data_IF_712585066213
#
_entry.id   IF_712585066213
#
_cell.length_a   1.000
_cell.length_b   1.000
_cell.length_c   1.000
_cell.angle_alpha   90.00
_cell.angle_beta   90.00
_cell.angle_gamma   90.00
#
_symmetry.space_group_name_H-M   'P 1'
#
loop_
_entity.id
_entity.type
_entity.pdbx_description
1 polymer ?
#
# COMPACT_ATOMS: atom_id res chain seq x y z
N UNK A 1 54.89 -4.90 0.30
CA UNK A 1 53.73 -5.99 -0.05
C UNK A 1 52.78 -6.13 1.29
N UNK A 2 51.29 -5.96 0.67
CA UNK A 2 50.80 -5.46 1.62
C UNK A 2 50.31 -6.98 2.27
N UNK A 3 49.81 -6.88 3.89
CA UNK A 3 49.90 -8.15 4.31
C UNK A 3 48.47 -8.96 4.12
N UNK A 4 48.89 -9.93 3.91
CA UNK A 4 47.73 -11.55 3.33
C UNK A 4 46.40 -11.25 4.24
N UNK A 5 46.86 -10.90 4.88
CA UNK A 5 45.14 -10.78 6.00
C UNK A 5 44.56 -9.70 5.87
N UNK A 6 45.12 -8.29 5.08
CA UNK A 6 44.12 -7.18 4.80
C UNK A 6 43.41 -7.23 3.90
N UNK A 7 44.17 -8.01 2.46
CA UNK A 7 43.16 -8.52 1.45
C UNK A 7 42.11 -9.33 1.55
N UNK A 8 42.21 -10.13 2.44
CA UNK A 8 41.38 -11.15 2.61
C UNK A 8 39.80 -10.68 3.43
N UNK A 9 40.35 -9.55 4.77
CA UNK A 9 39.40 -9.36 4.93
C UNK A 9 38.38 -8.19 4.56
N UNK A 10 39.64 -7.27 3.44
CA UNK A 10 38.66 -6.69 2.54
C UNK A 10 37.53 -7.08 1.33
N UNK A 11 38.25 -8.41 0.68
CA UNK A 11 37.25 -9.43 0.45
C UNK A 11 35.81 -9.66 0.76
N UNK A 12 35.98 -10.43 2.11
CA UNK A 12 35.03 -10.61 3.04
C UNK A 12 33.86 -9.88 3.29
N UNK A 13 34.33 -8.44 3.72
CA UNK A 13 33.04 -6.99 3.87
C UNK A 13 32.82 -7.25 2.57
N UNK A 14 33.60 -7.02 1.01
CA UNK A 14 33.16 -7.04 -0.10
C UNK A 14 32.20 -8.04 -0.60
N UNK A 15 32.15 -9.21 0.13
CA UNK A 15 31.21 -10.54 -0.23
C UNK A 15 29.78 -10.35 0.34
N UNK A 16 29.82 -9.54 1.68
CA UNK A 16 29.06 -9.54 2.86
C UNK A 16 28.02 -8.39 2.42
N UNK A 17 28.81 -7.35 1.54
CA UNK A 17 28.11 -6.12 1.29
C UNK A 17 27.15 -6.80 0.02
N UNK A 18 28.06 -7.63 -0.89
CA UNK A 18 26.84 -8.22 -2.33
C UNK A 18 26.05 -9.19 -1.94
N UNK A 19 26.23 -10.07 -0.69
CA UNK A 19 25.25 -10.39 -0.03
C UNK A 19 23.91 -10.05 0.47
N UNK A 20 24.08 -8.79 1.31
CA UNK A 20 23.41 -7.70 1.39
C UNK A 20 22.24 -7.45 0.40
N UNK A 21 22.90 -6.61 -1.25
CA UNK A 21 22.58 -5.89 -1.94
C UNK A 21 21.60 -7.04 -2.53
N UNK A 22 22.23 -8.44 -2.73
CA UNK A 22 20.94 -9.43 -3.16
C UNK A 22 19.56 -9.66 -2.36
N UNK A 23 19.89 -9.50 -1.12
CA UNK A 23 18.26 -9.98 -0.52
C UNK A 23 17.76 -8.79 -0.65
N UNK A 24 18.23 -7.57 -0.29
CA UNK A 24 17.44 -6.54 -0.33
C UNK A 24 16.59 -6.21 -1.92
N UNK A 25 17.22 -6.60 -2.66
CA UNK A 25 16.99 -6.80 -4.08
C UNK A 25 15.77 -7.98 -4.00
N UNK A 26 16.28 -8.74 -3.86
CA UNK A 26 14.73 -9.62 -3.49
C UNK A 26 13.55 -9.86 -2.49
N UNK A 27 14.15 -8.72 -1.46
CA UNK A 27 12.60 -8.36 -0.70
C UNK A 27 12.22 -6.96 -1.72
N UNK A 28 13.07 -6.56 -2.03
CA UNK A 28 11.91 -5.19 -3.11
C UNK A 28 10.86 -5.92 -3.87
N UNK A 29 11.63 -6.95 -4.76
CA UNK A 29 10.53 -7.68 -5.98
C UNK A 29 9.80 -8.44 -5.30
N UNK A 30 9.92 -8.71 -3.54
CA UNK A 30 8.34 -9.68 -2.70
C UNK A 30 7.43 -8.50 -2.76
N UNK A 31 7.99 -7.36 -2.28
CA UNK A 31 7.38 -6.16 -2.03
C UNK A 31 6.40 -5.55 -2.92
N UNK A 32 7.09 -5.37 -4.15
CA UNK A 32 6.46 -4.94 -5.38
C UNK A 32 5.66 -5.93 -6.21
N UNK A 33 5.68 -7.27 -6.03
CA UNK A 33 5.04 -8.04 -5.89
C UNK A 33 3.38 -8.06 -4.89
N UNK A 34 3.82 -8.30 -3.91
CA UNK A 34 2.71 -8.09 -2.85
C UNK A 34 1.91 -7.17 -2.91
N UNK A 35 2.68 -5.48 -3.23
CA UNK A 35 1.65 -4.69 -3.74
C UNK A 35 0.61 -4.66 -5.09
N UNK A 36 1.46 -5.89 -5.33
CA UNK A 36 0.22 -5.45 -7.22
C UNK A 36 -0.72 -6.63 -7.32
N UNK A 37 -0.61 -7.75 -5.80
CA UNK A 37 -1.75 -8.99 -5.44
C UNK A 37 -2.38 -8.39 -4.82
N UNK A 38 -2.03 -7.13 -3.76
CA UNK A 38 -3.03 -6.35 -3.25
C UNK A 38 -4.70 -5.32 -3.71
N UNK A 39 -3.35 -4.94 -4.81
CA UNK A 39 -4.44 -3.86 -5.39
C UNK A 39 -5.17 -4.54 -6.76
N UNK A 40 -4.64 -5.89 -7.48
CA UNK A 40 -5.56 -6.71 -8.26
C UNK A 40 -6.68 -7.49 -7.30
N UNK A 41 -6.56 -7.86 -6.52
CA UNK A 41 -7.41 -8.10 -5.31
C UNK A 41 -8.79 -7.45 -5.48
N UNK A 42 -8.17 -6.40 -4.54
CA UNK A 42 -9.35 -5.03 -4.85
C UNK A 42 -9.79 -4.40 -6.30
N UNK A 43 -9.13 -4.43 -7.20
CA UNK A 43 -9.51 -4.22 -8.73
C UNK A 43 -10.72 -5.02 -8.95
N UNK A 44 -10.11 -6.74 -9.06
CA UNK A 44 -11.44 -7.39 -9.28
C UNK A 44 -12.90 -7.82 -8.47
N UNK A 45 -13.09 -7.66 -7.29
CA UNK A 45 -13.94 -7.81 -6.49
C UNK A 45 -14.62 -6.32 -6.80
N UNK A 46 -13.89 -5.07 -6.84
CA UNK A 46 -14.32 -3.99 -6.97
C UNK A 46 -16.05 -3.44 -7.75
N UNK A 47 -15.88 -4.28 -9.01
CA UNK A 47 -17.85 -4.13 -9.86
C UNK A 47 -18.37 -4.88 -9.01
N UNK A 48 -18.51 -6.33 -8.03
CA UNK A 48 -18.94 -6.71 -6.99
C UNK A 48 -19.72 -5.80 -6.27
N UNK A 49 -18.89 -5.20 -5.57
CA UNK A 49 -18.77 -4.67 -4.37
C UNK A 49 -19.67 -3.44 -4.73
N UNK A 50 -19.74 -2.23 -5.47
CA UNK A 50 -20.16 -1.43 -6.05
C UNK A 50 -21.56 -2.18 -6.49
N UNK A 51 -21.96 -2.94 -7.06
CA UNK A 51 -23.01 -3.38 -7.65
C UNK A 51 -23.89 -3.11 -5.87
N UNK A 52 -23.10 -4.46 -4.86
CA UNK A 52 -23.83 -5.09 -4.18
C UNK A 52 -24.28 -3.12 -3.20
N UNK A 53 -23.81 -2.70 -2.83
CA UNK A 53 -23.61 -1.28 -2.06
C UNK A 53 -24.85 -0.73 -2.71
N UNK A 54 -24.78 -0.40 -4.03
CA UNK A 54 -25.59 0.38 -5.32
C UNK A 54 -27.29 -0.30 -4.89
N UNK A 55 -27.13 -1.38 -4.89
CA UNK A 55 -28.40 -2.39 -4.40
C UNK A 55 -29.10 -1.93 -3.05
N UNK A 56 -28.00 -2.22 -2.34
CA UNK A 56 -28.61 -1.69 -0.41
C UNK A 56 -28.91 -0.26 -0.50
N UNK A 57 -28.23 0.41 -1.57
CA UNK A 57 -28.86 1.94 -1.13
C UNK A 57 -30.09 1.71 -2.29
N UNK A 58 -30.49 1.56 -3.06
CA UNK A 58 -32.00 1.55 -3.52
C UNK A 58 -32.86 1.08 -2.70
N UNK A 59 -32.17 -0.72 -1.62
CA UNK A 59 -33.51 -0.79 -1.14
C UNK A 59 -33.58 0.12 0.03
N UNK A 60 -32.74 0.66 0.75
CA UNK A 60 -33.01 2.01 1.71
C UNK A 60 -33.42 2.58 1.08
N UNK A 61 -33.75 3.44 -0.01
CA UNK A 61 -34.27 4.50 -0.83
C UNK A 61 -35.60 4.00 -1.72
N UNK A 62 -36.74 3.14 -1.49
CA UNK A 62 -37.40 2.51 -2.67
C UNK A 62 -38.31 3.22 -3.11
N UNK A 63 -38.67 4.81 -2.87
CA UNK A 63 -39.23 5.91 -3.29
C UNK A 63 -38.26 6.07 -4.83
N UNK A 64 -37.17 6.27 -4.36
CA UNK A 64 -36.34 7.13 -5.74
C UNK A 64 -36.03 5.61 -6.52
N UNK A 65 -36.17 4.64 -5.70
CA UNK A 65 -36.07 3.32 -6.90
C UNK A 65 -37.51 3.09 -7.58
N UNK A 66 -38.29 3.19 -6.68
CA UNK A 66 -40.21 3.53 -7.66
C UNK A 66 -40.06 4.73 -9.06
N UNK A 67 -39.23 5.63 -8.22
CA UNK A 67 -39.22 6.98 -9.55
C UNK A 67 -38.57 6.21 -10.86
N UNK A 68 -37.61 6.28 -10.35
CA UNK A 68 -36.16 5.59 -11.38
C UNK A 68 -37.13 5.07 -12.52
N UNK A 69 -37.88 3.52 -12.32
CA UNK A 69 -38.23 2.97 -12.81
C UNK A 69 -37.09 1.31 -13.61
N UNK A 70 -37.55 0.34 -14.18
CA UNK A 70 -36.44 -0.29 -14.92
C UNK A 70 -35.73 0.14 -15.86
N UNK A 71 -35.89 1.33 -16.52
CA UNK A 71 -35.08 1.56 -17.34
C UNK A 71 -33.83 2.35 -16.63
N UNK A 72 -34.24 3.27 -15.64
CA UNK A 72 -34.02 4.35 -15.09
C UNK A 72 -32.62 3.45 -14.05
N UNK A 73 -33.27 2.35 -13.13
CA UNK A 73 -32.38 1.24 -12.48
C UNK A 73 -30.93 0.42 -13.53
N UNK A 74 -31.97 0.73 -14.64
CA UNK A 74 -30.61 -0.73 -15.69
C UNK A 74 -29.61 0.58 -15.88
N UNK A 75 -30.18 2.01 -16.23
CA UNK A 75 -29.06 2.87 -16.32
C UNK A 75 -28.09 3.16 -15.55
N UNK A 76 -28.56 3.38 -14.38
CA UNK A 76 -28.32 3.70 -12.70
C UNK A 76 -26.95 2.51 -12.97
N UNK A 77 -27.40 1.23 -12.97
CA UNK A 77 -26.65 -0.01 -12.93
C UNK A 77 -25.01 0.25 -13.74
N UNK A 78 -25.79 0.38 -15.01
CA UNK A 78 -24.57 0.75 -16.00
C UNK A 78 -23.70 1.04 -15.42
N UNK A 79 -24.16 2.73 -15.70
CA UNK A 79 -22.76 3.72 -14.91
C UNK A 79 -22.41 3.72 -14.36
N UNK A 80 -22.56 2.69 -12.87
CA UNK A 80 -21.70 2.60 -11.72
C UNK A 80 -21.04 1.61 -12.29
N UNK A 81 -21.46 0.25 -12.69
CA UNK A 81 -20.16 -0.93 -13.66
C UNK A 81 -19.33 -0.23 -14.23
N UNK A 82 -19.55 0.41 -15.33
CA UNK A 82 -18.89 1.76 -15.59
C UNK A 82 -17.51 2.34 -15.37
N UNK A 83 -18.18 3.06 -14.51
CA UNK A 83 -16.65 3.76 -13.12
C UNK A 83 -16.21 2.77 -11.99
N UNK A 84 -16.70 1.73 -11.94
CA UNK A 84 -15.88 0.88 -10.75
C UNK A 84 -15.17 -0.19 -12.06
N UNK A 85 -14.94 -0.79 -13.19
CA UNK A 85 -14.21 -1.00 -14.38
C UNK A 85 -12.83 -0.42 -14.54
N UNK A 86 -13.56 1.41 -14.50
CA UNK A 86 -12.81 2.15 -14.73
C UNK A 86 -11.84 2.18 -13.35
N UNK A 87 -12.06 2.40 -12.51
CA UNK A 87 -11.62 2.36 -10.96
C UNK A 87 -11.08 1.48 -11.03
N UNK A 88 -11.07 0.20 -10.88
CA UNK A 88 -10.56 -0.96 -10.76
C UNK A 88 -9.39 -1.08 -11.96
N UNK A 89 -9.35 0.09 -12.76
CA UNK A 89 -8.03 -0.55 -13.80
C UNK A 89 -7.03 0.39 -13.27
N UNK A 90 -7.12 1.84 -12.46
CA UNK A 90 -6.91 2.72 -11.98
C UNK A 90 -5.96 1.92 -10.96
N UNK A 91 -6.60 1.76 -10.29
CA UNK A 91 -5.99 0.70 -8.53
C UNK A 91 -5.10 -0.36 -8.90
N UNK A 92 -5.31 -1.36 -10.41
CA UNK A 92 -3.96 -2.25 -10.69
C UNK A 92 -2.76 -1.44 -11.04
N UNK A 93 -3.14 -0.12 -11.83
CA UNK A 93 -1.80 0.54 -12.34
C UNK A 93 -1.20 1.79 -11.05
N UNK A 94 -1.83 1.85 -9.65
CA UNK A 94 -1.45 2.85 -8.98
C UNK A 94 -0.32 2.07 -7.94
N UNK A 95 0.49 0.83 -7.80
CA UNK A 95 1.36 0.41 -7.07
C UNK A 95 2.55 1.66 -7.00
N UNK A 96 3.31 2.24 -7.72
CA UNK A 96 3.76 3.07 -7.43
C UNK A 96 3.42 4.49 -7.02
N UNK A 97 2.10 4.23 -7.55
CA UNK A 97 1.77 5.93 -6.90
C UNK A 97 0.84 6.26 -5.39
N UNK A 98 0.78 4.65 -4.74
CA UNK A 98 0.67 5.09 -3.16
C UNK A 98 1.48 4.95 -2.55
N UNK A 99 1.55 6.21 -1.14
CA UNK A 99 2.31 6.02 -0.23
C UNK A 99 2.52 4.98 0.68
N UNK A 100 3.39 4.35 0.29
CA UNK A 100 3.36 3.03 1.03
C UNK A 100 4.00 3.20 2.78
N UNK A 101 3.73 2.49 3.97
CA UNK A 101 4.43 2.93 4.60
C UNK A 101 5.58 2.01 4.86
N UNK A 102 6.57 2.73 5.11
CA UNK A 102 7.65 2.60 5.57
C UNK A 102 8.10 2.38 7.13
N UNK A 103 8.41 0.94 7.83
CA UNK A 103 8.94 1.15 8.90
C UNK A 103 9.70 2.10 9.53
N UNK A 104 9.11 2.61 10.51
CA UNK A 104 10.46 4.03 11.68
C UNK A 104 11.10 3.22 12.02
N UNK A 105 12.84 3.73 11.64
CA UNK A 105 13.77 3.26 12.35
C UNK A 105 14.02 3.74 14.09
N UNK A 106 13.25 3.28 14.62
CA UNK A 106 13.49 4.28 16.15
C UNK A 106 14.59 4.49 16.65
N UNK A 107 15.86 5.31 16.50
CA UNK A 107 16.59 5.42 17.27
C UNK A 107 16.85 5.82 18.51
N UNK A 108 16.95 5.61 19.88
CA UNK A 108 16.81 6.16 21.36
C UNK A 108 18.06 6.49 20.73
N UNK A 109 18.58 8.16 21.11
CA UNK A 109 19.35 8.65 21.27
C UNK A 109 20.84 7.78 21.96
N UNK A 110 20.77 6.77 22.33
CA UNK A 110 21.71 6.23 22.86
C UNK A 110 22.56 5.16 22.74
N UNK A 111 24.01 5.28 22.22
CA UNK A 111 24.80 4.87 21.27
C UNK A 111 25.03 3.21 21.33
N UNK A 112 24.29 2.25 22.39
CA UNK A 112 24.55 0.97 22.60
C UNK A 112 23.59 0.50 22.38
N UNK A 113 21.89 0.91 22.14
CA UNK A 113 20.75 0.79 21.77
C UNK A 113 20.59 -0.16 20.21
N UNK A 114 20.91 -0.92 19.60
CA UNK A 114 20.71 -1.48 18.02
C UNK A 114 19.22 -0.81 17.60
N UNK A 115 19.45 0.22 16.28
CA UNK A 115 17.71 1.05 16.18
C UNK A 115 16.80 -0.29 15.61
N UNK A 116 15.97 -0.66 16.69
CA UNK A 116 14.79 -0.97 16.16
C UNK A 116 13.78 -0.63 15.16
N UNK A 117 13.68 -1.88 13.96
CA UNK A 117 12.74 -1.99 13.03
C UNK A 117 11.47 -1.88 13.66
N UNK A 118 10.23 -0.76 13.80
CA UNK A 118 9.12 -1.65 13.68
C UNK A 118 8.47 -1.34 12.50
N UNK A 119 7.69 -2.87 12.65
CA UNK A 119 6.82 -3.51 12.02
C UNK A 119 5.79 -2.89 11.27
N UNK A 120 6.09 -3.00 9.54
CA UNK A 120 4.51 -2.34 9.42
C UNK A 120 3.59 -3.10 9.97
N UNK A 121 2.36 -2.52 9.86
CA UNK A 121 1.26 -3.10 10.45
C UNK A 121 -0.08 -2.81 9.23
N UNK A 122 -0.74 -3.85 9.56
CA UNK A 122 -1.61 -4.13 8.43
C UNK A 122 -2.59 -2.15 8.11
N UNK A 123 -2.96 -1.67 9.64
CA UNK A 123 -3.83 -0.71 9.98
C UNK A 123 -3.22 0.79 8.97
N UNK A 124 -1.56 0.37 8.89
CA UNK A 124 -0.89 1.09 8.09
C UNK A 124 -0.86 1.72 6.50
N UNK A 125 -1.19 0.12 6.46
CA UNK A 125 -1.23 -0.45 4.81
C UNK A 125 -2.88 0.41 4.29
N UNK A 126 -3.80 -0.03 5.55
CA UNK A 126 -5.39 0.24 5.21
C UNK A 126 -5.15 1.83 5.12
N UNK A 127 -4.34 2.74 5.96
CA UNK A 127 -4.48 4.10 5.97
C UNK A 127 -3.72 4.81 4.63
N UNK A 128 -2.66 4.13 3.99
CA UNK A 128 -1.98 4.46 2.85
C UNK A 128 -3.25 4.45 1.35
N UNK A 129 -3.76 3.31 1.38
CA UNK A 129 -5.02 2.47 0.64
C UNK A 129 -5.94 3.80 0.86
N UNK A 130 -6.72 4.06 1.86
CA UNK A 130 -7.57 5.10 2.26
C UNK A 130 -7.09 6.37 1.49
N UNK A 131 -6.10 6.88 1.81
CA UNK A 131 -5.80 8.13 1.54
C UNK A 131 -5.22 8.09 0.10
N UNK A 132 -4.96 7.27 -0.68
CA UNK A 132 -5.04 7.10 -2.10
C UNK A 132 -6.51 6.88 -3.01
N UNK A 133 -7.10 6.52 -2.46
CA UNK A 133 -8.48 6.20 -2.69
C UNK A 133 -9.71 6.70 -2.31
N UNK A 134 -9.37 7.97 -1.38
CA UNK A 134 -10.34 8.56 -0.89
C UNK A 134 -10.19 10.44 -1.68
N UNK A 135 -11.63 10.85 -1.85
CA UNK A 135 -11.65 12.34 -2.40
C UNK A 135 -11.99 11.96 -4.28
N UNK A 136 -11.70 12.39 -4.91
CA UNK A 136 -11.97 12.48 -6.24
C UNK A 136 -12.65 10.98 -6.78
N UNK A 137 -11.81 10.36 -6.91
CA UNK A 137 -12.12 8.54 -7.04
C UNK A 137 -13.20 7.95 -6.14
N UNK A 138 -13.70 8.37 -5.03
CA UNK A 138 -15.02 8.22 -4.41
C UNK A 138 -16.21 9.04 -5.10
N UNK A 139 -15.60 10.34 -4.69
CA UNK A 139 -16.40 11.38 -5.63
C UNK A 139 -17.45 10.83 -6.68
N UNK A 140 -16.81 10.40 -7.71
CA UNK A 140 -17.37 10.10 -9.08
C UNK A 140 -18.67 8.72 -9.13
N UNK A 141 -18.52 7.84 -8.51
CA UNK A 141 -19.44 6.97 -7.94
C UNK A 141 -20.74 7.91 -6.91
N UNK A 142 -20.31 8.72 -6.10
CA UNK A 142 -20.96 9.54 -5.62
C UNK A 142 -21.69 11.10 -6.17
N UNK A 143 -21.23 11.08 -7.72
CA UNK A 143 -21.90 11.11 -7.86
C UNK A 143 -22.90 11.08 -9.19
N UNK A 144 -22.89 9.79 -9.45
CA UNK A 144 -23.76 8.53 -10.69
C UNK A 144 -24.85 8.53 -9.09
N UNK A 145 -24.93 8.58 -7.74
CA UNK A 145 -25.78 8.32 -7.27
C UNK A 145 -26.32 9.42 -6.93
N UNK A 146 -26.15 10.26 -6.89
CA UNK A 146 -26.69 11.60 -6.69
C UNK A 146 -27.37 11.78 -7.85
N UNK A 147 -26.80 12.01 -9.13
CA UNK A 147 -27.57 12.03 -10.71
C UNK A 147 -28.90 11.07 -10.89
N UNK A 148 -29.32 10.10 -10.12
CA UNK A 148 -29.97 9.52 -9.85
C UNK A 148 -30.69 9.20 -8.99
N UNK A 149 -31.11 10.65 -7.91
CA UNK A 149 -31.58 11.07 -7.37
C UNK A 149 -31.47 10.07 -5.74
N UNK A 150 -30.33 9.36 -5.54
CA UNK A 150 -29.83 8.89 -4.23
C UNK A 150 -29.50 9.97 -3.44
N UNK A 151 -30.18 9.91 -1.86
CA UNK A 151 -29.49 10.72 -1.28
C UNK A 151 -28.61 9.83 -0.30
N UNK A 152 -27.00 10.21 -1.08
CA UNK A 152 -26.32 9.85 -0.06
C UNK A 152 -26.08 11.16 1.08
N UNK A 153 -26.71 11.22 2.09
CA UNK A 153 -26.00 12.08 3.15
C UNK A 153 -26.03 11.16 4.47
N UNK A 154 -24.96 11.60 4.94
CA UNK A 154 -24.28 11.30 6.52
C UNK A 154 -24.96 11.93 7.59
N UNK A 155 -26.08 10.82 8.50
CA UNK A 155 -26.94 11.54 9.63
C UNK A 155 -25.84 12.36 10.33
N UNK A 156 -24.56 12.50 10.19
CA UNK A 156 -23.98 13.89 11.00
C UNK A 156 -24.12 15.01 9.83
N UNK A 157 -25.05 15.77 9.92
CA UNK A 157 -25.38 17.71 9.75
C UNK A 157 -23.92 18.15 9.45
N UNK A 158 -22.60 17.90 10.04
CA UNK A 158 -21.82 18.64 11.06
C UNK A 158 -20.34 18.19 9.66
N UNK A 159 -20.22 17.56 8.85
CA UNK A 159 -18.96 16.68 7.80
C UNK A 159 -19.28 16.75 6.25
N UNK A 160 -18.77 18.01 5.88
CA UNK A 160 -18.65 18.09 4.19
C UNK A 160 -18.07 17.48 3.59
N UNK A 161 -17.73 16.07 3.89
CA UNK A 161 -16.47 14.98 3.74
C UNK A 161 -17.83 13.85 3.01
N UNK A 162 -16.66 12.93 1.80
CA UNK A 162 -17.54 12.38 0.93
C UNK A 162 -18.19 11.24 1.41
N UNK A 163 -19.28 10.76 0.64
CA UNK A 163 -20.31 9.60 1.49
C UNK A 163 -19.68 8.40 1.33
N UNK A 164 -18.97 8.47 0.44
CA UNK A 164 -18.94 6.63 0.08
C UNK A 164 -17.15 6.52 0.66
N UNK A 165 -17.06 6.24 1.74
CA UNK A 165 -15.94 5.41 2.31
C UNK A 165 -15.37 4.79 1.27
N UNK A 166 -13.93 4.73 1.08
CA UNK A 166 -13.07 3.57 0.32
C UNK A 166 -13.42 1.98 1.19
N UNK A 167 -13.41 2.06 2.14
CA UNK A 167 -13.48 0.99 2.91
C UNK A 167 -14.50 0.56 3.06
N UNK A 168 -15.31 0.76 3.14
CA UNK A 168 -16.72 0.17 2.93
C UNK A 168 -17.18 0.23 1.51
N UNK A 169 -17.06 0.74 0.36
CA UNK A 169 -17.66 0.95 -0.93
C UNK A 169 -16.36 -0.11 -1.88
N UNK A 170 -15.10 0.35 -1.70
CA UNK A 170 -13.89 -0.04 -2.85
C UNK A 170 -13.34 -1.66 -2.28
N UNK A 171 -13.13 -1.74 -0.84
CA UNK A 171 -12.02 -2.83 -0.63
C UNK A 171 -12.88 -2.96 1.53
N UNK A 172 -12.11 -3.93 1.61
CA UNK A 172 -12.69 -4.57 3.05
C UNK A 172 -11.50 -5.01 4.04
N UNK A 173 -11.35 -4.53 5.04
CA UNK A 173 -9.89 -4.97 5.46
C UNK A 173 -10.11 -6.21 6.24
N UNK A 174 -11.60 -6.66 6.76
CA UNK A 174 -11.57 -7.82 7.33
C UNK A 174 -11.65 -9.13 5.69
N UNK A 175 -11.77 -8.56 4.84
CA UNK A 175 -12.25 -9.75 3.44
C UNK A 175 -10.67 -9.77 2.79
N UNK A 176 -9.77 -8.94 3.12
CA UNK A 176 -8.37 -8.58 2.70
C UNK A 176 -7.16 -9.08 3.51
N UNK A 177 -7.58 -9.26 4.49
CA UNK A 177 -7.00 -9.00 5.93
C UNK A 177 -5.51 -9.96 5.69
N UNK A 178 -5.57 -11.17 4.90
CA UNK A 178 -4.61 -11.61 4.56
C UNK A 178 -3.05 -10.76 3.72
N UNK A 179 -3.65 -10.46 2.70
CA UNK A 179 -2.88 -9.67 1.33
C UNK A 179 -2.61 -8.14 2.37
N UNK A 180 -3.26 -7.64 3.52
CA UNK A 180 -2.65 -6.12 4.12
C UNK A 180 -1.37 -7.26 5.25
N UNK A 181 -1.84 -8.08 5.59
CA UNK A 181 -0.56 -8.98 6.79
C UNK A 181 0.48 -9.03 5.83
N UNK A 182 0.44 -9.75 4.45
CA UNK A 182 1.59 -10.17 3.66
C UNK A 182 2.58 -8.77 3.13
N UNK A 183 1.41 -8.32 2.91
CA UNK A 183 2.42 -6.66 2.17
C UNK A 183 2.99 -6.56 3.56
N UNK A 184 1.91 -5.83 4.58
CA UNK A 184 2.88 -5.48 6.14
C UNK A 184 4.39 -6.25 6.37
N UNK A 185 4.07 -7.62 6.18
CA UNK A 185 5.36 -8.53 6.18
C UNK A 185 6.61 -8.21 5.15
N UNK A 186 6.04 -8.25 4.00
CA UNK A 186 6.96 -8.06 2.98
C UNK A 186 7.97 -6.21 3.04
N UNK A 187 7.16 -5.65 3.29
CA UNK A 187 7.52 -3.97 3.34
C UNK A 187 8.53 -3.91 4.70
N UNK A 188 8.21 -4.67 5.98
CA UNK A 188 8.94 -5.23 7.14
C UNK A 188 10.36 -5.81 6.44
N UNK A 189 9.99 -6.79 5.95
CA UNK A 189 10.94 -7.82 5.48
C UNK A 189 12.26 -6.87 4.58
N UNK A 190 11.68 -5.68 3.78
CA UNK A 190 12.14 -4.86 2.70
C UNK A 190 13.22 -4.43 3.47
N UNK A 191 12.94 -3.41 4.93
CA UNK A 191 13.24 -2.14 5.55
C UNK A 191 14.51 -2.92 6.66
N UNK A 192 14.22 -4.01 6.88
CA UNK A 192 15.47 -4.94 7.57
C UNK A 192 16.70 -5.31 6.57
N UNK A 193 16.69 -5.49 5.21
CA UNK A 193 17.66 -6.05 4.40
C UNK A 193 18.12 -4.26 4.12
N UNK A 194 17.45 -3.15 3.58
CA UNK A 194 17.71 -1.81 3.65
C UNK A 194 18.61 -1.74 4.82
N UNK A 195 18.88 -1.62 5.94
CA UNK A 195 19.30 -1.21 6.77
C UNK A 195 20.31 -2.40 7.20
N UNK A 196 20.24 -3.79 6.90
CA UNK A 196 21.94 -4.45 7.01
C UNK A 196 22.28 -4.31 5.44
N UNK A 197 22.14 -4.09 4.62
CA UNK A 197 22.93 -2.60 3.30
C UNK A 197 23.60 -1.61 3.98
N UNK A 198 22.98 -1.09 4.94
CA UNK A 198 23.64 0.05 5.26
C UNK A 198 24.61 -0.28 6.18
N UNK A 199 24.19 -1.26 7.20
CA UNK A 199 25.45 -1.87 8.03
C UNK A 199 26.59 -2.20 7.49
N UNK A 200 26.58 -2.86 6.31
CA UNK A 200 27.20 -3.74 5.57
C UNK A 200 27.70 -2.79 4.35
N UNK A 201 27.67 -1.80 4.28
CA UNK A 201 28.47 -0.64 3.34
C UNK A 201 29.10 0.37 4.27
N UNK A 202 28.57 0.46 5.61
CA UNK A 202 29.25 1.11 6.92
C UNK A 202 30.27 0.51 7.14
N UNK A 203 30.69 -0.90 7.36
CA UNK A 203 31.86 -1.28 7.84
C UNK A 203 32.41 -1.99 6.68
N UNK A 204 32.01 -1.91 4.99
CA UNK A 204 32.97 -2.29 4.32
C UNK A 204 33.81 -0.92 3.88
N UNK A 205 33.19 0.48 4.12
CA UNK A 205 33.46 2.06 4.36
C UNK A 205 34.84 2.08 5.22
N UNK A 206 34.23 1.90 6.37
CA UNK A 206 35.63 1.61 7.55
C UNK A 206 36.74 1.05 7.22
N UNK A 207 36.53 -0.01 6.74
CA UNK A 207 37.39 -0.81 6.26
C UNK A 207 38.37 -0.72 5.05
N UNK A 208 37.94 -0.29 4.11
CA UNK A 208 38.42 0.74 2.90
C UNK A 208 39.36 1.27 3.56
N UNK A 209 38.78 2.37 4.29
CA UNK A 209 39.88 3.84 5.05
C UNK A 209 40.48 3.23 5.84
N UNK A 210 40.31 2.36 6.15
CA UNK A 210 41.22 1.45 7.88
C UNK A 210 42.71 1.28 6.58
N UNK A 211 42.47 0.35 5.51
CA UNK A 211 43.21 -0.04 5.01
C UNK A 211 44.10 0.60 3.99
N UNK A 212 43.77 2.36 3.71
CA UNK A 212 44.46 3.29 3.07
C UNK A 212 45.27 3.81 3.81
N UNK A 213 45.06 3.72 5.08
CA UNK A 213 46.11 4.51 6.49
C UNK A 213 47.07 3.75 6.95
N UNK A 214 46.92 2.58 6.25
CA UNK A 214 47.60 1.74 7.17
C UNK A 214 49.06 0.87 6.48
N UNK A 215 48.89 1.79 5.39
CA UNK A 215 50.16 1.71 4.01
C UNK A 215 51.50 2.81 4.30
N UNK A 216 51.75 3.15 5.75
CA UNK A 216 53.23 4.04 5.63
C UNK A 216 53.95 3.18 6.84
#
# INVERSE_FOLDING_TARGET
MPSPSLIAMSEETARRLREARARASQASGEADNRKRELLDTIARDLPARVESRAKSTAQAQPEVTKALGKDGIKKFRSELLDQATELATEIRAAADQIKWPMPLTTGTSNAWVMPAISPVKSREIHSALFEFLHGRRCDTLAAILKRHGFNIEDDNAQRSQGLILPQTWLYSEREQVREFEALAEALTALAKEREAVKEAQAVHDREVVDSLWEDD
#
